data_IF_826995461634
#
_entry.id   IF_826995461634
#
_cell.length_a   1.000
_cell.length_b   1.000
_cell.length_c   1.000
_cell.angle_alpha   90.00
_cell.angle_beta   90.00
_cell.angle_gamma   90.00
#
_symmetry.space_group_name_H-M   'P 1'
#
loop_
_entity.id
_entity.type
_entity.pdbx_description
1 polymer ?
#
# COMPACT_ATOMS: atom_id res chain seq x y z
N UNK A 1 5.45 -11.55 -1.04
CA UNK A 1 4.41 -11.36 -0.79
C UNK A 1 4.09 -13.09 -1.01
N UNK A 2 2.93 -13.67 -0.13
CA UNK A 2 2.49 -15.59 -0.47
C UNK A 2 2.69 -15.61 -1.98
N UNK A 3 2.21 -16.53 -2.13
CA UNK A 3 1.99 -18.00 -3.66
C UNK A 3 0.62 -16.84 -3.70
N UNK A 4 -0.50 -16.85 -3.01
CA UNK A 4 -1.79 -16.59 -2.90
C UNK A 4 -2.41 -14.96 -3.30
N UNK A 5 -1.12 -14.63 -2.70
CA UNK A 5 -1.61 -12.99 -2.95
C UNK A 5 -0.95 -12.42 -4.84
N UNK A 6 0.79 -13.41 -4.69
CA UNK A 6 1.42 -12.77 -5.73
C UNK A 6 0.31 -13.40 -7.42
N UNK A 7 -0.05 -13.81 -7.33
CA UNK A 7 -0.67 -14.36 -8.74
C UNK A 7 -1.86 -13.69 -8.48
N UNK A 8 -2.44 -12.87 -7.32
CA UNK A 8 -3.84 -12.05 -7.72
C UNK A 8 -3.96 -10.64 -7.76
N UNK A 9 -2.09 -9.80 -7.38
CA UNK A 9 -2.07 -8.88 -7.65
C UNK A 9 -2.34 -7.77 -8.71
N UNK A 10 -2.80 -7.05 -8.36
CA UNK A 10 -3.36 -5.97 -9.45
C UNK A 10 -2.58 -4.18 -9.67
N UNK A 11 -2.59 -4.12 -8.40
CA UNK A 11 -2.14 -2.43 -8.31
C UNK A 11 -1.34 -2.59 -6.61
N UNK A 12 -0.70 -1.85 -6.23
CA UNK A 12 0.04 -1.57 -5.23
C UNK A 12 0.04 0.62 -5.48
N UNK A 13 -0.53 0.96 -4.34
CA UNK A 13 -0.11 2.60 -3.87
C UNK A 13 0.58 2.36 -2.77
N UNK A 14 1.43 3.04 -2.93
CA UNK A 14 1.94 3.74 -1.44
C UNK A 14 1.87 5.47 -1.05
N UNK A 15 0.72 6.08 -0.20
CA UNK A 15 0.53 6.91 -0.05
C UNK A 15 1.76 7.95 0.81
N UNK A 16 2.21 8.26 -0.13
CA UNK A 16 3.75 9.56 0.66
C UNK A 16 3.26 10.62 1.57
N UNK A 17 2.14 11.40 0.67
CA UNK A 17 1.41 12.46 0.64
C UNK A 17 1.21 12.53 2.08
N UNK A 18 1.11 12.03 2.73
CA UNK A 18 0.51 11.47 4.62
C UNK A 18 1.85 12.29 5.09
N UNK A 19 3.04 12.05 4.84
CA UNK A 19 4.14 12.16 5.46
C UNK A 19 4.36 13.57 5.49
N UNK A 20 3.65 14.76 4.36
CA UNK A 20 3.60 15.95 4.53
C UNK A 20 2.70 16.91 5.43
N UNK A 21 1.68 15.94 6.57
CA UNK A 21 0.75 16.40 6.85
C UNK A 21 1.39 16.80 8.21
N UNK A 22 0.62 18.31 9.31
CA UNK A 22 1.65 18.45 10.11
C UNK A 22 1.56 18.05 11.76
N UNK A 23 1.15 16.50 11.53
CA UNK A 23 1.92 15.75 12.59
C UNK A 23 2.00 14.45 11.63
N UNK A 24 3.08 13.96 11.20
CA UNK A 24 2.75 13.05 10.18
C UNK A 24 3.44 11.61 10.80
N UNK A 25 3.25 10.42 10.62
CA UNK A 25 3.54 9.08 11.39
C UNK A 25 4.86 8.80 10.95
N UNK A 26 5.34 8.22 11.00
CA UNK A 26 7.17 7.43 10.48
C UNK A 26 6.48 6.91 9.39
N UNK A 27 5.57 6.23 9.47
CA UNK A 27 4.98 4.62 8.07
C UNK A 27 4.21 5.22 7.34
N UNK A 28 4.26 4.93 6.13
CA UNK A 28 3.05 5.32 5.08
C UNK A 28 2.41 4.26 4.87
N UNK A 29 1.05 4.30 5.05
CA UNK A 29 0.18 3.26 4.22
C UNK A 29 0.79 2.61 3.10
N UNK A 30 0.48 1.56 2.69
CA UNK A 30 0.91 0.55 1.57
C UNK A 30 -1.05 0.14 1.23
N UNK A 31 -1.24 0.20 0.19
CA UNK A 31 -2.71 -0.55 -0.12
C UNK A 31 -2.69 -1.37 -1.28
N UNK A 32 -2.74 -2.67 -1.22
CA UNK A 32 -2.70 -3.56 -2.45
C UNK A 32 -4.64 -3.54 -3.15
N UNK A 33 -4.52 -3.79 -4.54
CA UNK A 33 -5.16 -4.78 -5.09
C UNK A 33 -5.41 -6.26 -5.43
N UNK A 34 -6.11 -6.09 -4.84
CA UNK A 34 -6.11 -8.16 -5.21
C UNK A 34 -7.20 -8.90 -5.96
N UNK A 35 -7.09 -9.06 -7.31
CA UNK A 35 -8.32 -10.05 -8.14
C UNK A 35 -9.07 -11.18 -6.87
N UNK A 36 -10.39 -10.49 -7.06
CA UNK A 36 -11.31 -12.13 -6.31
C UNK A 36 -11.64 -12.84 -6.84
#
# INVERSE_FOLDING_TARGET
LSPQAADRLRGLDIHREVRDWEKPSDHVPVVVTLAL
#
